data_IF_402813811966
#
_entry.id   IF_402813811966
#
_cell.length_a   1.000
_cell.length_b   1.000
_cell.length_c   1.000
_cell.angle_alpha   90.00
_cell.angle_beta   90.00
_cell.angle_gamma   90.00
#
_symmetry.space_group_name_H-M   'P 1'
#
loop_
_entity.id
_entity.type
_entity.pdbx_description
1 polymer ?
#
# COMPACT_ATOMS: atom_id res chain seq x y z
N UNK A 1 25.53 -25.55 -5.77
CA UNK A 1 23.93 -25.30 -6.51
C UNK A 1 23.44 -23.77 -5.78
N UNK A 2 23.85 -23.26 -6.36
CA UNK A 2 23.34 -21.35 -6.38
C UNK A 2 22.08 -21.14 -6.89
N UNK A 3 21.00 -21.35 -5.73
CA UNK A 3 19.66 -21.22 -5.68
C UNK A 3 19.36 -19.78 -6.46
N UNK A 4 18.59 -19.66 -7.04
CA UNK A 4 17.94 -18.58 -7.56
C UNK A 4 17.27 -17.68 -6.40
N UNK A 5 17.27 -17.19 -5.75
CA UNK A 5 17.03 -16.19 -4.68
C UNK A 5 15.91 -15.58 -5.11
N UNK A 6 14.99 -15.73 -5.27
CA UNK A 6 13.61 -14.60 -5.59
C UNK A 6 13.87 -13.18 -4.85
N UNK A 7 14.26 -12.48 -6.15
CA UNK A 7 14.10 -10.81 -5.56
C UNK A 7 12.94 -10.59 -5.26
N UNK A 8 13.37 -9.58 -4.24
CA UNK A 8 11.60 -9.23 -3.76
C UNK A 8 11.32 -8.53 -4.81
N UNK A 9 9.99 -8.40 -4.46
CA UNK A 9 9.05 -7.13 -5.61
C UNK A 9 8.53 -5.96 -5.19
N UNK A 10 8.63 -4.62 -5.31
CA UNK A 10 8.40 -3.56 -4.50
C UNK A 10 6.80 -3.31 -5.25
N UNK A 11 6.57 -2.52 -4.59
CA UNK A 11 4.88 -1.91 -5.20
C UNK A 11 4.73 -0.64 -5.15
N UNK A 12 4.38 0.22 -5.48
CA UNK A 12 3.73 1.74 -5.97
C UNK A 12 2.44 1.97 -6.30
N UNK A 13 1.41 3.29 -5.86
CA UNK A 13 0.32 3.59 -6.15
C UNK A 13 0.73 4.73 -6.15
N UNK A 14 -0.23 5.28 -7.32
CA UNK A 14 0.09 7.15 -7.74
C UNK A 14 -1.29 7.46 -7.52
N UNK A 15 -1.45 8.10 -6.80
CA UNK A 15 -2.95 8.92 -6.84
C UNK A 15 -4.43 7.96 -6.67
N UNK A 16 -4.17 7.11 -5.74
CA UNK A 16 -5.62 6.20 -5.45
C UNK A 16 -6.33 6.43 -4.71
N UNK A 17 -7.34 6.27 -5.51
CA UNK A 17 -8.43 6.79 -4.70
C UNK A 17 -9.91 5.30 -4.71
N UNK A 18 -10.00 5.55 -3.52
CA UNK A 18 -11.07 4.49 -3.41
C UNK A 18 -12.04 4.76 -2.65
N UNK A 19 -13.53 4.52 -3.18
CA UNK A 19 -14.96 4.56 -2.85
C UNK A 19 -15.34 3.45 -2.57
N UNK A 20 -16.30 3.15 -1.98
CA UNK A 20 -17.93 2.32 -1.29
C UNK A 20 -18.82 3.33 -1.23
N UNK A 21 -19.64 3.16 -2.63
CA UNK A 21 -20.56 3.92 -2.79
C UNK A 21 -20.78 5.60 -2.21
N UNK A 22 -21.32 6.63 -1.53
CA UNK A 22 -21.15 7.73 -1.58
C UNK A 22 -19.50 7.89 -0.54
N UNK A 23 -19.11 6.73 0.08
CA UNK A 23 -17.83 7.32 0.88
C UNK A 23 -16.80 6.73 0.14
N UNK A 24 -15.96 7.82 0.04
CA UNK A 24 -14.37 8.07 -0.06
C UNK A 24 -13.53 7.28 0.95
N UNK A 25 -12.89 6.70 0.82
CA UNK A 25 -12.41 5.93 1.90
C UNK A 25 -10.74 5.84 1.55
N UNK A 26 -10.38 6.25 0.89
CA UNK A 26 -8.72 6.71 0.12
C UNK A 26 -9.25 8.21 -0.62
N UNK A 27 -8.48 9.05 -0.88
CA UNK A 27 -8.70 10.23 -1.85
C UNK A 27 -7.12 10.13 -2.56
N UNK A 28 -7.10 10.58 -3.12
CA UNK A 28 -5.87 10.62 -4.29
C UNK A 28 -3.97 9.99 -3.32
N UNK A 29 -4.00 9.09 -2.91
CA UNK A 29 -3.06 8.59 -1.82
C UNK A 29 -1.99 7.89 -2.79
N UNK A 30 -0.81 8.24 -2.99
CA UNK A 30 0.63 7.73 -3.16
C UNK A 30 1.22 7.22 -2.16
N UNK A 31 1.88 5.42 -2.34
CA UNK A 31 2.44 5.15 -1.62
C UNK A 31 3.35 4.21 -2.40
N UNK A 32 4.81 4.42 -1.97
CA UNK A 32 5.84 3.76 -2.65
C UNK A 32 6.55 2.33 -0.95
N UNK A 33 6.40 1.04 -1.75
CA UNK A 33 6.97 0.16 -0.61
C UNK A 33 8.05 -0.21 -1.63
N UNK A 34 9.37 -0.55 -1.54
CA UNK A 34 10.61 -0.57 -1.90
C UNK A 34 10.46 -2.12 -1.76
N UNK A 35 11.25 -2.83 -2.52
CA UNK A 35 11.34 -4.32 -2.24
C UNK A 35 12.36 -4.75 -1.40
N UNK A 36 11.72 -5.66 -0.62
CA UNK A 36 12.66 -6.24 0.45
C UNK A 36 12.60 -4.94 1.74
N UNK A 37 11.54 -4.27 1.58
CA UNK A 37 11.63 -3.39 2.69
C UNK A 37 10.36 -3.74 3.83
N UNK A 38 10.03 -3.28 4.90
CA UNK A 38 9.41 -3.26 6.10
C UNK A 38 8.47 -1.64 5.88
N UNK A 39 7.51 -1.78 5.84
CA UNK A 39 6.84 -0.40 6.45
C UNK A 39 5.51 -0.40 7.11
N UNK A 40 5.43 0.35 8.17
CA UNK A 40 4.15 0.91 9.20
C UNK A 40 3.13 1.51 8.89
N UNK A 41 1.89 1.26 8.79
CA UNK A 41 0.86 2.33 8.46
C UNK A 41 -0.05 2.34 9.66
N UNK A 42 0.02 3.37 10.31
CA UNK A 42 -0.32 4.32 11.30
C UNK A 42 -1.45 5.14 11.04
N UNK A 43 -2.34 5.37 12.04
CA UNK A 43 -3.56 6.33 11.98
C UNK A 43 -4.94 5.87 12.69
N UNK A 44 -5.76 6.55 13.01
CA UNK A 44 -6.48 6.78 13.90
C UNK A 44 -7.74 5.25 13.12
N UNK A 45 -8.62 4.94 13.84
CA UNK A 45 -9.58 3.97 13.12
C UNK A 45 -10.78 4.62 12.12
N UNK A 46 -10.80 4.60 11.29
CA UNK A 46 -11.68 4.68 9.91
C UNK A 46 -10.38 5.86 9.41
N UNK A 47 -9.49 5.50 9.31
CA UNK A 47 -8.58 6.39 8.59
C UNK A 47 -7.78 6.14 7.18
N UNK A 48 -8.90 5.10 6.80
CA UNK A 48 -8.62 4.74 5.75
C UNK A 48 -7.12 3.19 5.09
N UNK A 49 -6.51 2.94 6.36
CA UNK A 49 -5.73 1.50 6.09
C UNK A 49 -5.80 0.55 6.04
N UNK A 50 -7.09 -0.10 6.53
CA UNK A 50 -7.18 -1.61 6.13
C UNK A 50 -7.99 -1.30 4.85
N UNK A 51 -7.88 -0.15 3.87
CA UNK A 51 -8.64 0.05 2.47
C UNK A 51 -7.37 0.31 1.70
N UNK A 52 -6.46 0.59 2.26
CA UNK A 52 -4.66 0.72 1.99
C UNK A 52 -4.43 -1.09 1.64
N UNK A 53 -4.34 -1.53 2.39
CA UNK A 53 -3.79 -3.63 2.48
C UNK A 53 -4.54 -4.13 2.07
#
# INVERSE_FOLDING_TARGET
>A
MSGTQGKATGVETIGMTMRFGAFTALDDVSIKVPAGSFHALLGENGAGKSTLV
#
